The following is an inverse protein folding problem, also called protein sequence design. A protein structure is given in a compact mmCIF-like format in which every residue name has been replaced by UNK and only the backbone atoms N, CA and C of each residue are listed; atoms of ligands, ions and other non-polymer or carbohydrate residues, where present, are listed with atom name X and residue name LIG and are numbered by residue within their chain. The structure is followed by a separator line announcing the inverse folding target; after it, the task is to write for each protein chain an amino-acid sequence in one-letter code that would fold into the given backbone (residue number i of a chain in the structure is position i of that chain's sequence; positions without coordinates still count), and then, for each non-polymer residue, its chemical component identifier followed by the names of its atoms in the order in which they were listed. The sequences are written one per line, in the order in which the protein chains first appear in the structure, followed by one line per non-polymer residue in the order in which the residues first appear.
data_IF_716570972201
#
_entry.id   IF_716570972201
#
_cell.length_a   1.000
_cell.length_b   1.000
_cell.length_c   1.000
_cell.angle_alpha   90.00
_cell.angle_beta   90.00
_cell.angle_gamma   90.00
#
_symmetry.space_group_name_H-M   'P 1'
#
loop_
_entity.id
_entity.type
_entity.pdbx_description
1 polymer ?
#
# COMPACT_ATOMS: atom_id res chain seq x y z
N UNK A 1 16.90 11.95 -12.38
CA UNK A 1 15.63 11.37 -12.52
C UNK A 1 14.72 11.21 -11.88
N UNK A 2 13.06 11.34 -11.79
CA UNK A 2 12.38 10.96 -11.28
C UNK A 2 11.12 9.99 -11.03
N UNK A 3 10.95 10.24 -9.96
CA UNK A 3 9.78 8.29 -10.23
C UNK A 3 8.98 9.37 -11.24
N UNK A 4 8.66 7.73 -11.55
CA UNK A 4 7.19 7.98 -13.11
C UNK A 4 6.61 7.27 -13.11
N UNK A 5 6.24 6.37 -12.10
CA UNK A 5 5.49 5.27 -12.17
C UNK A 5 4.82 4.67 -10.04
N UNK A 6 4.08 4.63 -9.57
CA UNK A 6 3.75 4.00 -8.29
C UNK A 6 2.35 3.17 -8.40
N UNK A 7 2.54 1.92 -8.20
CA UNK A 7 1.68 0.84 -8.12
C UNK A 7 1.17 0.71 -6.20
N UNK A 8 -0.02 1.53 -6.03
CA UNK A 8 -0.52 1.91 -4.86
C UNK A 8 -1.31 0.38 -4.40
N UNK A 9 -1.21 -0.06 -3.37
CA UNK A 9 -1.62 -1.49 -2.77
C UNK A 9 -2.53 -0.69 -1.56
N UNK A 10 -3.75 -0.98 -1.27
CA UNK A 10 -4.69 -0.03 -0.39
C UNK A 10 -5.51 -1.52 0.19
N UNK A 11 -5.84 -1.85 1.47
CA UNK A 11 -6.58 -2.39 2.05
C UNK A 11 -6.74 -2.32 3.64
N UNK A 12 -8.14 -2.89 3.83
CA UNK A 12 -8.01 -2.30 5.54
C UNK A 12 -7.17 -3.64 6.47
N UNK A 13 -7.00 -3.50 7.73
CA UNK A 13 -5.89 -4.90 8.25
C UNK A 13 -6.86 -5.70 8.23
N UNK A 14 -5.75 -6.93 7.71
CA UNK A 14 -6.07 -8.35 7.94
C UNK A 14 -6.62 -8.80 6.00
N UNK A 15 -5.89 -7.77 5.28
CA UNK A 15 -6.09 -8.25 4.04
C UNK A 15 -4.80 -8.98 3.39
N UNK A 16 -3.77 -8.55 3.78
CA UNK A 16 -2.90 -8.94 3.27
C UNK A 16 -2.09 -8.03 2.58
N UNK A 17 -1.91 -6.52 2.99
CA UNK A 17 -0.94 -5.39 2.01
C UNK A 17 0.65 -6.18 1.75
N UNK A 18 0.93 -6.18 3.29
CA UNK A 18 2.71 -6.22 3.18
C UNK A 18 3.17 -7.47 2.86
N UNK A 19 1.58 -8.44 2.99
CA UNK A 19 2.42 -10.06 2.55
C UNK A 19 2.49 -9.86 0.80
N UNK A 20 1.38 -9.12 0.46
CA UNK A 20 1.10 -9.30 -1.39
C UNK A 20 2.58 -8.12 -1.89
N UNK A 21 2.60 -7.06 -0.69
CA UNK A 21 3.65 -5.90 -1.29
C UNK A 21 4.76 -6.62 -1.35
N UNK A 22 5.39 -7.30 -0.47
CA UNK A 22 6.83 -8.08 -0.42
C UNK A 22 6.86 -8.74 -1.62
N UNK A 23 5.89 -9.85 -1.87
CA UNK A 23 5.83 -10.52 -3.09
C UNK A 23 5.93 -10.34 -4.06
N UNK A 24 4.93 -8.97 -4.40
CA UNK A 24 4.89 -8.51 -5.72
C UNK A 24 6.24 -7.88 -5.80
N UNK A 25 6.80 -7.11 -5.01
CA UNK A 25 8.52 -6.71 -5.29
C UNK A 25 9.48 -8.13 -5.41
N UNK A 26 9.28 -8.89 -4.66
CA UNK A 26 9.92 -10.34 -5.16
C UNK A 26 10.00 -10.91 -6.03
N UNK A 27 8.53 -10.71 -6.77
CA UNK A 27 8.60 -11.88 -8.33
C UNK A 27 8.91 -10.61 -8.99
N UNK A 28 8.74 -9.22 -9.07
CA UNK A 28 9.34 -8.08 -9.87
C UNK A 28 10.98 -8.05 -10.03
N UNK A 29 11.57 -8.37 -8.88
CA UNK A 29 12.97 -8.90 -8.75
C UNK A 29 13.52 -9.98 -9.47
N UNK A 30 13.03 -11.07 -9.32
CA UNK A 30 13.06 -12.26 -10.68
C UNK A 30 12.88 -11.69 -11.81
N UNK A 31 12.17 -10.81 -12.20
CA UNK A 31 11.80 -10.49 -13.50
C UNK A 31 12.78 -9.32 -13.57
N UNK A 32 13.51 -8.80 -13.03
CA UNK A 32 14.49 -8.03 -13.28
C UNK A 32 14.56 -6.46 -13.55
N UNK A 33 12.71 -6.44 -12.91
CA UNK A 33 12.16 -4.88 -13.37
C UNK A 33 12.79 -3.97 -12.03
N UNK A 34 13.36 -3.03 -12.61
CA UNK A 34 13.88 -2.02 -11.49
C UNK A 34 12.16 -1.32 -10.95
N UNK A 35 12.67 -1.23 -9.48
CA UNK A 35 11.59 -1.01 -8.69
C UNK A 35 12.17 -0.59 -7.13
N UNK A 36 11.46 0.10 -6.23
CA UNK A 36 11.86 -0.25 -4.60
C UNK A 36 10.49 -0.33 -4.26
N UNK A 37 10.42 -0.89 -2.88
CA UNK A 37 9.30 -1.10 -2.25
C UNK A 37 9.13 -0.53 -0.96
N UNK A 38 7.84 0.34 -0.22
CA UNK A 38 8.02 1.05 0.56
C UNK A 38 6.46 0.36 1.41
N UNK A 39 6.72 0.50 2.39
CA UNK A 39 5.89 0.14 3.75
C UNK A 39 5.17 1.75 4.28
N UNK A 40 3.90 2.33 3.97
CA UNK A 40 3.83 3.24 3.96
C UNK A 40 3.55 3.95 5.72
N UNK A 41 3.48 3.23 6.75
CA UNK A 41 3.32 3.21 7.75
C UNK A 41 4.33 3.67 8.35
N UNK A 42 5.51 3.66 7.74
CA UNK A 42 6.65 4.09 8.08
C UNK A 42 7.43 5.67 7.41
N UNK A 43 6.43 6.22 6.85
CA UNK A 43 6.60 7.81 6.24
C UNK A 43 6.76 8.93 7.71
N UNK A 44 5.54 8.24 8.74
CA UNK A 44 5.37 9.11 9.82
C UNK A 44 5.10 8.84 10.85
N UNK A 45 5.85 7.63 11.12
CA UNK A 45 6.18 6.57 12.42
C UNK A 45 7.15 7.98 13.39
N UNK A 46 6.56 9.01 14.11
CA UNK A 46 7.32 9.41 14.72
C UNK A 46 6.64 10.30 16.07
N UNK A 47 6.89 9.76 17.03
CA UNK A 47 6.07 10.74 18.32
C UNK A 47 7.07 11.08 19.45
N UNK A 48 6.55 12.38 20.17
CA UNK A 48 5.16 12.68 19.68
C UNK A 48 4.67 13.38 18.48
N UNK A 49 3.72 13.52 17.68
CA UNK A 49 3.32 13.80 16.44
C UNK A 49 3.47 15.65 16.31
N UNK A 50 3.94 16.31 15.86
CA UNK A 50 4.08 17.54 15.59
C UNK A 50 2.72 18.06 15.86
N UNK A 51 2.57 19.71 16.66
CA UNK A 51 1.29 19.99 17.05
C UNK A 51 0.31 20.12 15.87
N UNK A 52 1.08 20.70 15.02
CA UNK A 52 0.90 21.34 13.17
C UNK A 52 0.95 20.48 12.41
N UNK A 53 0.79 18.84 12.62
CA UNK A 53 0.96 18.12 11.39
C UNK A 53 0.22 16.73 12.44
N UNK A 54 -1.07 16.84 13.43
CA UNK A 54 -1.67 15.56 14.03
C UNK A 54 -1.68 14.64 13.14
N UNK A 55 -2.02 14.63 12.39
CA UNK A 55 -2.49 13.30 10.80
C UNK A 55 -1.46 13.01 10.29
N UNK A 56 -0.01 13.90 10.70
CA UNK A 56 1.58 13.12 9.71
C UNK A 56 1.08 13.21 8.63
N UNK A 57 0.19 14.00 7.79
CA UNK A 57 0.20 14.05 6.47
C UNK A 57 1.74 14.72 5.97
N UNK A 58 1.72 15.97 6.37
CA UNK A 58 3.33 16.76 5.81
C UNK A 58 4.45 15.66 6.21
N UNK A 59 4.85 14.69 7.53
CA UNK A 59 5.67 14.25 7.38
C UNK A 59 5.38 13.23 6.17
N UNK A 60 4.57 12.45 5.95
CA UNK A 60 4.16 11.51 5.02
C UNK A 60 4.74 11.75 3.62
N UNK A 61 4.28 13.36 3.54
CA UNK A 61 4.94 13.93 1.87
C UNK A 61 6.26 14.14 2.18
N UNK A 62 7.06 14.85 2.74
CA UNK A 62 8.18 15.45 3.19
C UNK A 62 9.06 14.18 3.04
N UNK A 63 8.65 12.83 3.49
CA UNK A 63 9.43 11.57 3.96
C UNK A 63 9.60 10.99 2.65
N UNK A 64 8.54 10.73 1.98
CA UNK A 64 7.92 10.33 0.58
C UNK A 64 9.06 11.32 0.05
N UNK A 65 8.91 12.38 -0.12
CA UNK A 65 9.78 12.86 -1.20
C UNK A 65 11.67 12.43 -1.09
N UNK A 66 11.77 13.09 -0.31
CA UNK A 66 13.37 12.52 0.34
C UNK A 66 13.58 11.08 0.02
N UNK A 67 12.68 10.16 0.09
CA UNK A 67 13.31 8.56 -0.29
C UNK A 67 13.17 8.23 -1.48
N UNK A 68 11.92 8.58 -2.08
CA UNK A 68 11.82 9.00 -3.95
C UNK A 68 13.28 9.77 -4.55
N UNK A 69 13.89 10.94 -4.02
CA UNK A 69 14.83 11.20 -4.40
C UNK A 69 15.94 10.77 -4.26
N UNK A 70 16.37 9.56 -3.55
CA UNK A 70 17.41 9.00 -3.22
C UNK A 70 17.19 7.79 -3.95
N UNK A 71 16.00 7.16 -3.90
CA UNK A 71 15.80 5.75 -4.98
C UNK A 71 15.97 6.12 -6.46
N UNK A 72 15.66 7.52 -7.03
CA UNK A 72 15.89 7.85 -8.22
C UNK A 72 16.87 8.32 -8.77
N UNK A 73 17.42 8.79 -8.23
CA UNK A 73 19.52 8.93 -7.94
C UNK A 73 20.03 7.58 -8.41
N UNK A 74 19.47 6.22 -7.87
CA UNK A 74 19.92 5.06 -7.77
C UNK A 74 19.17 4.48 -9.21
N UNK A 75 18.71 5.12 -10.11
CA UNK A 75 17.51 4.45 -11.35
C UNK A 75 16.54 3.68 -10.94
N UNK A 76 16.15 3.85 -9.74
CA UNK A 76 14.76 3.33 -9.27
C UNK A 76 13.50 4.42 -9.81
N UNK A 77 12.87 4.18 -10.93
CA UNK A 77 11.63 4.92 -10.95
C UNK A 77 10.27 4.93 -10.66
N UNK A 78 10.31 3.14 -10.36
CA UNK A 78 8.93 2.45 -9.86
C UNK A 78 9.12 2.51 -8.44
N UNK A 79 7.66 2.63 -7.84
CA UNK A 79 7.65 2.75 -6.31
C UNK A 79 6.36 1.36 -5.93
N UNK A 80 6.54 0.37 -5.20
CA UNK A 80 5.62 -0.39 -4.62
C UNK A 80 5.22 -0.22 -3.57
N UNK A 81 4.25 0.77 -3.25
CA UNK A 81 3.60 1.71 -2.13
C UNK A 81 2.69 0.65 -1.66
N UNK A 82 2.75 0.09 -0.37
CA UNK A 82 1.28 -0.40 0.35
C UNK A 82 1.57 0.04 1.20
N UNK A 83 0.03 0.67 1.76
CA UNK A 83 -0.21 1.61 2.95
C UNK A 83 -2.00 1.54 3.10
N UNK A 84 -2.40 1.55 4.22
CA UNK A 84 -4.29 1.24 4.30
C UNK A 84 -5.20 2.43 3.39
N UNK A 85 -4.75 3.66 3.66
CA UNK A 85 -5.53 4.53 2.49
C UNK A 85 -5.08 4.86 1.66
N UNK A 86 -3.95 4.18 0.74
CA UNK A 86 -3.17 4.71 -0.40
C UNK A 86 -3.69 5.09 -1.35
N UNK A 87 -5.19 4.15 -1.58
CA UNK A 87 -5.73 4.31 -2.70
C UNK A 87 -6.80 5.53 -2.79
N UNK A 88 -7.22 5.81 -1.37
CA UNK A 88 -8.28 7.10 -1.59
C UNK A 88 -7.17 8.02 -0.85
N UNK A 89 -5.75 8.07 -0.08
CA UNK A 89 -5.08 9.59 -0.16
C UNK A 89 -4.21 9.27 -0.83
N UNK A 90 -4.29 8.68 -2.35
CA UNK A 90 -3.17 9.10 -3.52
C UNK A 90 -2.60 10.32 -3.96
N UNK A 91 -3.69 11.65 -3.32
CA UNK A 91 -3.04 13.34 -3.12
C UNK A 91 -1.68 13.17 -2.26
N UNK A 92 -1.67 12.62 -1.73
CA UNK A 92 -0.28 12.45 -0.86
C UNK A 92 0.57 12.48 -1.81
N UNK A 93 0.67 10.86 -2.36
CA UNK A 93 1.99 10.84 -2.92
C UNK A 93 2.07 11.70 -3.91
N UNK A 94 0.82 12.17 -5.14
CA UNK A 94 1.00 12.98 -6.18
C UNK A 94 1.74 14.67 -5.42
N UNK A 95 1.25 14.87 -4.52
CA UNK A 95 2.03 16.10 -3.78
C UNK A 95 3.81 16.14 -3.45
N UNK A 96 3.78 14.53 -3.13
CA UNK A 96 5.57 14.54 -2.65
C UNK A 96 6.29 14.19 -3.62
N UNK A 97 5.34 13.65 -5.28
CA UNK A 97 6.30 13.31 -6.09
C UNK A 97 5.86 14.02 -7.42
N UNK A 98 5.11 14.95 -7.37
CA UNK A 98 4.51 15.52 -8.60
C UNK A 98 3.40 14.80 -9.67
N UNK A 99 3.29 14.65 -11.08
CA UNK A 99 3.42 14.16 -11.94
C UNK A 99 3.88 12.38 -12.16
N UNK A 100 2.83 11.45 -11.82
CA UNK A 100 3.22 10.11 -11.92
C UNK A 100 2.19 9.37 -12.25
N UNK A 101 2.69 7.81 -13.33
CA UNK A 101 1.46 7.28 -13.45
C UNK A 101 0.76 6.34 -11.70
N UNK A 102 -0.17 6.59 -11.98
CA UNK A 102 -0.83 5.77 -10.26
C UNK A 102 -1.43 4.56 -10.91
N UNK A 103 -1.14 3.46 -10.60
CA UNK A 103 -2.10 2.01 -10.68
C UNK A 103 -2.37 2.02 -9.31
N UNK A 104 -3.78 2.05 -8.56
CA UNK A 104 -4.31 1.21 -7.58
C UNK A 104 -5.32 -0.17 -7.89
N UNK A 105 -4.66 -0.56 -6.54
CA UNK A 105 -5.36 -1.54 -6.62
C UNK A 105 -5.59 -1.63 -4.66
N UNK A 106 -7.14 -1.84 -4.79
CA UNK A 106 -8.01 -1.74 -3.28
C UNK A 106 -7.99 -3.96 -2.78
N UNK A 107 -7.23 -4.24 -2.27
CA UNK A 107 -7.18 -5.41 -1.46
C UNK A 107 -8.80 -5.46 -0.66
N UNK A 108 -9.35 -6.67 -1.12
CA UNK A 108 -10.57 -6.43 -0.19
C UNK A 108 -10.46 -8.00 0.18
N UNK A 109 -11.00 -8.39 0.85
CA UNK A 109 -11.03 -9.81 1.89
C UNK A 109 -12.74 -9.75 2.65
N UNK A 110 -13.13 -10.82 2.75
CA UNK A 110 -14.34 -10.86 3.59
C UNK A 110 -14.12 -10.49 4.85
N UNK A 111 -15.20 -10.17 5.94
CA UNK A 111 -14.80 -10.16 7.82
C UNK A 111 -14.59 -11.08 7.97
N UNK A 112 -14.88 -12.56 7.86
CA UNK A 112 -13.80 -13.54 8.50
C UNK A 112 -12.83 -14.01 8.09
N UNK A 113 -12.51 -13.67 6.63
CA UNK A 113 -11.12 -14.05 6.77
C UNK A 113 -9.95 -12.72 7.37
N UNK A 114 -10.87 -11.84 7.00
CA UNK A 114 -9.83 -10.45 8.00
C UNK A 114 -9.65 -10.61 9.57
N UNK A 115 -11.01 -11.21 10.18
CA UNK A 115 -10.99 -12.19 11.37
C UNK A 115 -9.93 -12.77 11.81
N UNK A 116 -10.12 -13.54 10.80
CA UNK A 116 -9.08 -14.77 10.72
C UNK A 116 -7.34 -14.25 11.21
N UNK A 117 -7.24 -14.15 9.77
CA UNK A 117 -6.11 -13.01 9.82
C UNK A 117 -5.22 -12.37 11.08
N UNK A 118 -6.18 -11.53 11.45
CA UNK A 118 -5.53 -10.84 12.89
C UNK A 118 -5.62 -11.65 13.68
N UNK A 119 -6.80 -12.19 14.46
CA UNK A 119 -6.74 -13.24 15.22
C UNK A 119 -5.03 -14.27 15.44
N UNK A 120 -4.93 -14.58 14.04
CA UNK A 120 -3.56 -15.28 14.18
C UNK A 120 -2.00 -14.75 14.54
N UNK A 121 -2.37 -13.15 13.89
CA UNK A 121 -1.08 -12.41 14.30
C UNK A 121 -1.18 -11.13 15.63
N UNK A 122 -2.52 -11.25 16.47
CA UNK A 122 -2.71 -10.02 17.51
C UNK A 122 -2.57 -11.69 18.47
N UNK A 123 -1.57 -11.25 19.56
CA UNK A 123 -1.69 -11.87 20.80
C UNK A 123 -1.77 -10.48 22.18
N UNK A 124 -3.00 -10.57 22.31
CA UNK A 124 -3.82 -10.02 23.76
C UNK A 124 -4.85 -9.43 23.50
N UNK A 125 -5.19 -8.09 24.34
CA UNK A 125 -6.26 -7.52 24.57
C UNK A 125 -6.79 -6.90 23.56
N UNK A 126 -5.97 -6.44 22.32
CA UNK A 126 -6.23 -5.28 21.36
C UNK A 126 -7.22 -6.08 20.53
N UNK A 127 -7.57 -6.78 20.15
CA UNK A 127 -7.81 -7.88 18.90
C UNK A 127 -9.21 -7.23 18.74
N UNK A 128 -9.93 -7.11 19.75
CA UNK A 128 -11.47 -6.58 19.13
C UNK A 128 -11.36 -4.71 18.81
N UNK A 129 -10.93 -4.36 19.27
CA UNK A 129 -10.60 -2.44 18.75
C UNK A 129 -9.46 -2.53 17.41
N UNK A 130 -8.65 -4.23 17.03
CA UNK A 130 -8.28 -3.75 15.60
C UNK A 130 -9.31 -4.32 14.80
N UNK A 131 -10.29 -5.25 15.61
CA UNK A 131 -11.30 -5.91 14.29
C UNK A 131 -12.39 -4.73 14.04
N UNK A 132 -12.32 -3.92 14.95
CA UNK A 132 -13.66 -2.59 15.08
C UNK A 132 -12.98 -1.65 14.04
N UNK A 133 -11.81 -1.23 14.45
CA UNK A 133 -11.00 -0.74 13.06
C UNK A 133 -10.76 -1.34 11.93
N UNK A 134 -10.52 -1.95 11.80
CA UNK A 134 -10.83 -3.16 10.14
C UNK A 134 -11.95 -2.42 9.15
N UNK A 135 -12.95 -3.32 9.84
CA UNK A 135 -14.10 -2.94 9.59
C UNK A 135 -14.78 -1.82 9.50
N UNK A 136 -14.43 -1.26 10.10
CA UNK A 136 -14.49 0.65 9.91
C UNK A 136 -14.03 1.42 8.42
N UNK A 137 -12.58 0.26 8.42
CA UNK A 137 -11.96 1.63 7.32
C UNK A 137 -12.15 0.21 6.49
N UNK A 138 -12.62 -1.12 5.73
CA UNK A 138 -13.12 -1.28 5.20
C UNK A 138 -14.28 -1.17 4.14
N UNK A 139 -14.96 -0.45 5.02
CA UNK A 139 -16.15 -0.28 4.62
C UNK A 139 -16.02 1.64 4.00
N UNK A 140 -14.80 2.61 4.67
CA UNK A 140 -14.53 3.37 4.26
C UNK A 140 -13.62 3.47 2.88
N UNK A 141 -12.96 2.52 2.99
CA UNK A 141 -11.93 2.37 1.31
C UNK A 141 -13.04 1.95 0.36
N UNK A 142 -13.99 0.88 0.29
CA UNK A 142 -14.71 0.76 -0.28
C UNK A 142 -15.19 1.87 -1.07
N UNK A 143 -16.19 2.80 -0.55
CA UNK A 143 -16.77 3.94 -0.29
C UNK A 143 -16.04 4.84 -0.83
N UNK A 144 -14.99 5.46 -0.50
CA UNK A 144 -13.73 6.36 -1.28
C UNK A 144 -13.08 5.97 -2.39
N UNK A 145 -12.83 4.67 -2.68
CA UNK A 145 -11.52 4.37 -3.19
C UNK A 145 -12.56 5.12 -5.01
N UNK A 146 -11.50 5.44 -5.55
CA UNK A 146 -12.01 5.99 -7.00
C UNK A 146 -12.38 5.10 -8.07
N UNK A 147 -12.99 5.61 -9.19
CA UNK A 147 -13.44 4.19 -10.41
C UNK A 147 -12.14 3.72 -10.79
N UNK A 148 -10.80 4.48 -11.07
CA UNK A 148 -9.66 4.01 -11.99
C UNK A 148 -8.90 2.56 -10.70
N UNK A 149 -9.93 2.96 -9.40
CA UNK A 149 -9.05 1.64 -8.17
C UNK A 149 -9.15 0.69 -8.48
N UNK A 150 -8.77 -0.76 -8.92
CA UNK A 150 -9.16 -2.42 -9.22
C UNK A 150 -9.55 -3.06 -7.69
N UNK A 151 -10.58 -3.12 -7.58
CA UNK A 151 -10.79 -4.36 -6.35
C UNK A 151 -10.50 -5.65 -6.76
N UNK A 152 -9.65 -6.10 -5.68
CA UNK A 152 -8.87 -7.48 -6.08
C UNK A 152 -9.20 -8.29 -4.28
N UNK A 153 -10.02 -9.41 -4.83
CA UNK A 153 -10.23 -9.99 -3.32
C UNK A 153 -9.35 -11.13 -2.75
N UNK A 154 -8.78 -10.82 -1.65
CA UNK A 154 -8.22 -12.07 -1.30
C UNK A 154 -8.07 -13.39 -0.64
N UNK A 155 -9.81 -13.66 -0.87
CA UNK A 155 -10.41 -14.66 -0.15
C UNK A 155 -9.21 -15.99 -0.87
N UNK A 156 -9.64 -17.07 -0.41
CA UNK A 156 -9.15 -18.26 -1.23
C UNK A 156 -8.28 -18.27 -2.32
N UNK A 157 -7.10 -17.00 -1.85
CA UNK A 157 -6.35 -17.06 -3.12
C UNK A 157 -4.73 -17.20 -2.56
N UNK A 158 -3.76 -17.59 -2.33
CA UNK A 158 -2.53 -17.71 -2.04
C UNK A 158 -1.51 -16.36 -2.24
N UNK A 159 -1.13 -15.91 -1.50
CA UNK A 159 0.37 -14.73 -1.58
C UNK A 159 0.59 -14.48 -3.37
N UNK A 160 1.38 -15.60 -3.72
CA UNK A 160 2.11 -15.65 -4.84
C UNK A 160 0.66 -15.23 -5.89
N UNK A 161 -0.62 -15.79 -6.15
CA UNK A 161 -1.10 -15.84 -7.20
C UNK A 161 -1.94 -13.78 -7.14
N UNK A 162 -2.26 -13.68 -5.99
CA UNK A 162 -2.59 -12.35 -5.57
C UNK A 162 -1.26 -11.40 -6.50
N UNK A 163 -0.38 -11.45 -5.85
CA UNK A 163 0.81 -10.84 -6.24
C UNK A 163 1.00 -10.70 -8.09
N UNK A 164 0.88 -11.80 -8.48
CA UNK A 164 1.08 -11.72 -9.89
C UNK A 164 -0.25 -11.16 -10.01
N UNK A 165 -1.54 -10.86 -9.90
CA UNK A 165 -2.55 -10.41 -10.40
C UNK A 165 -2.09 -8.64 -10.25
N UNK A 166 -1.90 -8.57 -9.49
CA UNK A 166 -1.27 -7.00 -9.07
C UNK A 166 -0.24 -6.35 -10.00
N UNK A 167 0.89 -7.57 -10.21
CA UNK A 167 1.71 -7.12 -11.25
C UNK A 167 0.94 -7.31 -12.74
N UNK A 168 0.28 -8.26 -13.17
CA UNK A 168 -0.80 -7.91 -14.22
C UNK A 168 -1.18 -6.98 -14.62
N UNK A 169 -2.03 -6.01 -13.07
CA UNK A 169 -2.53 -4.82 -13.53
C UNK A 169 -1.45 -3.74 -13.66
N UNK A 170 -0.22 -3.19 -13.03
CA UNK A 170 0.89 -2.52 -13.02
C UNK A 170 1.31 -2.35 -14.69
N UNK A 171 1.19 -4.09 -15.16
CA UNK A 171 1.86 -3.25 -16.53
C UNK A 171 3.23 -3.38 -16.62
N UNK A 172 3.57 -3.39 -15.60
CA UNK A 172 5.55 -3.75 -15.43
C UNK A 172 6.03 -4.96 -16.11
N UNK A 173 5.31 -6.04 -16.04
CA UNK A 173 5.74 -7.22 -16.43
C UNK A 173 5.42 -7.38 -17.98
N UNK A 174 5.96 -6.86 -18.78
CA UNK A 174 5.21 -7.74 -19.91
C UNK A 174 6.06 -9.14 -20.51
N UNK A 175 4.60 -10.05 -20.17
CA UNK A 175 4.82 -11.84 -20.52
C UNK A 175 4.97 -11.44 -21.74
#
# INVERSE_FOLDING_TARGET
MAIEEVLLIGGASGVGKSSVGWEVSSQLNRLAVAHWHLEGDVLDAAWPRPADDQDGQRMTVNTLRAMAGVFAGEGYWRCVYAQTASVVDFGLVTQALGEVRLVGVLLTASEATRHDRLARREIGSDLDRHLASSRRMAGHLERRAPAWVTRLPTDERTVPEIAQAVIGLSGWAVV
#
